data_IF_442737344734
#
_entry.id   IF_442737344734
#
_cell.length_a   1.000
_cell.length_b   1.000
_cell.length_c   1.000
_cell.angle_alpha   90.00
_cell.angle_beta   90.00
_cell.angle_gamma   90.00
#
_symmetry.space_group_name_H-M   'P 1'
#
loop_
_entity.id
_entity.type
_entity.pdbx_description
1 polymer ?
#
# COMPACT_ATOMS: atom_id res chain seq x y z
N UNK A 1 -38.23 49.41 -54.95
CA UNK A 1 -39.72 49.31 -54.56
C UNK A 1 -39.70 48.49 -53.78
N UNK A 2 -40.08 48.32 -52.91
CA UNK A 2 -40.91 47.59 -52.25
C UNK A 2 -41.82 47.15 -52.24
N UNK A 3 -42.89 45.69 -52.06
CA UNK A 3 -43.56 45.15 -51.75
C UNK A 3 -44.05 43.65 -51.64
N UNK A 4 -44.00 43.30 -51.20
CA UNK A 4 -44.78 42.20 -49.76
C UNK A 4 -45.19 40.98 -50.11
N UNK A 5 -45.01 39.67 -49.41
CA UNK A 5 -45.73 39.28 -48.57
C UNK A 5 -46.81 37.95 -48.96
N UNK A 6 -46.62 37.07 -48.82
CA UNK A 6 -47.95 35.78 -47.62
C UNK A 6 -47.34 34.39 -48.07
N UNK A 7 -46.32 33.86 -47.01
CA UNK A 7 -47.48 33.25 -45.67
C UNK A 7 -47.78 32.08 -46.26
N UNK A 8 -47.78 30.81 -45.67
CA UNK A 8 -48.36 29.95 -45.00
C UNK A 8 -47.40 28.36 -44.78
N UNK A 9 -46.98 27.86 -43.72
CA UNK A 9 -46.41 27.02 -43.43
C UNK A 9 -47.80 26.58 -42.71
N UNK A 10 -48.00 25.55 -42.67
CA UNK A 10 -47.81 24.09 -41.47
C UNK A 10 -47.04 22.61 -42.14
N UNK A 11 -46.66 22.32 -40.77
CA UNK A 11 -46.82 20.50 -40.83
C UNK A 11 -45.46 20.43 -41.41
N UNK A 12 -44.03 19.74 -40.80
CA UNK A 12 -44.18 18.84 -39.42
C UNK A 12 -42.64 18.87 -38.74
N UNK A 13 -43.18 19.49 -37.44
CA UNK A 13 -41.93 19.54 -36.44
C UNK A 13 -42.23 18.10 -36.07
N UNK A 14 -40.52 17.34 -36.90
CA UNK A 14 -40.36 16.05 -36.33
C UNK A 14 -38.82 16.45 -35.42
N UNK A 15 -40.20 16.62 -34.25
CA UNK A 15 -39.12 16.01 -32.89
C UNK A 15 -38.58 14.56 -32.63
N UNK A 16 -37.16 15.08 -33.10
CA UNK A 16 -35.82 14.10 -32.99
C UNK A 16 -35.72 14.51 -31.52
N UNK A 17 -36.48 13.83 -30.87
CA UNK A 17 -36.55 13.38 -29.35
C UNK A 17 -34.78 12.56 -29.41
N UNK A 18 -33.72 13.63 -29.14
CA UNK A 18 -32.59 13.66 -29.04
C UNK A 18 -32.42 12.82 -27.96
N UNK A 19 -32.76 11.08 -27.62
CA UNK A 19 -32.43 10.05 -26.68
C UNK A 19 -31.29 10.35 -26.30
N UNK A 20 -30.77 11.10 -25.42
CA UNK A 20 -29.35 10.93 -25.06
C UNK A 20 -29.22 9.34 -24.68
N UNK A 21 -28.76 8.37 -25.45
CA UNK A 21 -28.45 7.08 -25.82
C UNK A 21 -27.38 7.40 -24.70
N UNK A 22 -27.91 7.07 -22.77
CA UNK A 22 -26.70 6.79 -21.63
C UNK A 22 -26.64 5.48 -22.23
N UNK A 23 -25.07 5.79 -23.09
CA UNK A 23 -23.85 4.42 -22.55
C UNK A 23 -24.15 4.03 -21.74
N UNK A 24 -24.88 2.95 -21.03
CA UNK A 24 -24.82 2.52 -20.20
C UNK A 24 -23.61 2.19 -19.56
N UNK A 25 -22.40 2.59 -18.42
CA UNK A 25 -21.51 2.42 -17.94
C UNK A 25 -21.18 1.09 -18.64
N UNK A 26 -19.64 0.82 -19.85
CA UNK A 26 -19.43 -0.53 -19.61
C UNK A 26 -19.47 -1.46 -18.12
N UNK A 27 -20.12 -2.65 -18.13
CA UNK A 27 -20.09 -3.12 -17.13
C UNK A 27 -18.53 -3.32 -16.30
N UNK A 28 -18.36 -2.88 -15.12
CA UNK A 28 -17.21 -3.12 -14.31
C UNK A 28 -16.16 -4.64 -15.15
N UNK A 29 -15.48 -4.85 -15.79
CA UNK A 29 -14.37 -5.80 -16.09
C UNK A 29 -14.60 -7.39 -15.24
N UNK A 30 -15.51 -7.72 -15.72
CA UNK A 30 -15.76 -8.96 -14.30
C UNK A 30 -14.31 -9.12 -13.96
N UNK A 31 -13.88 -9.04 -12.21
CA UNK A 31 -12.77 -9.27 -11.61
C UNK A 31 -11.57 -8.89 -12.39
N UNK A 32 -10.71 -8.26 -12.19
CA UNK A 32 -9.51 -8.18 -12.66
C UNK A 32 -8.55 -9.13 -12.10
N UNK A 33 -9.01 -10.40 -12.34
CA UNK A 33 -8.31 -11.03 -11.47
C UNK A 33 -6.60 -11.96 -12.16
N UNK A 34 -5.72 -12.22 -11.36
CA UNK A 34 -4.68 -11.86 -12.28
C UNK A 34 -4.58 -13.35 -13.03
N UNK A 35 -4.01 -13.71 -14.48
CA UNK A 35 -3.70 -15.17 -14.83
C UNK A 35 -2.55 -15.75 -13.75
N UNK A 36 -1.84 -15.29 -13.28
CA UNK A 36 -0.98 -16.12 -12.37
C UNK A 36 -1.17 -15.44 -11.05
N UNK A 37 -1.71 -15.73 -9.89
CA UNK A 37 -1.66 -15.50 -8.50
C UNK A 37 -0.02 -15.21 -7.75
N UNK A 38 1.04 -15.96 -8.16
CA UNK A 38 1.93 -15.96 -7.49
C UNK A 38 3.30 -14.95 -8.01
N UNK A 39 3.19 -14.74 -9.77
CA UNK A 39 3.50 -13.13 -10.03
C UNK A 39 2.33 -11.72 -10.03
N UNK A 40 1.26 -11.99 -9.84
CA UNK A 40 0.40 -10.71 -9.55
C UNK A 40 0.93 -9.86 -8.56
N UNK A 41 1.07 -8.46 -8.88
CA UNK A 41 1.65 -7.41 -7.87
C UNK A 41 0.33 -6.12 -7.93
N UNK A 42 -0.20 -5.59 -6.72
CA UNK A 42 -0.79 -4.22 -6.90
C UNK A 42 -0.03 -3.15 -6.49
N UNK A 43 0.04 -2.00 -6.88
CA UNK A 43 0.80 -1.03 -6.15
C UNK A 43 -0.18 0.28 -6.05
N UNK A 44 0.24 0.70 -5.12
CA UNK A 44 -1.01 1.64 -4.01
C UNK A 44 0.07 2.93 -4.21
N UNK A 45 -0.84 4.00 -4.11
CA UNK A 45 0.40 5.12 -3.43
C UNK A 45 -1.00 5.30 -2.20
N UNK A 46 -0.34 5.76 -1.27
CA UNK A 46 -0.72 6.25 -0.03
C UNK A 46 -0.42 7.23 0.21
N UNK A 47 -1.37 8.18 1.05
CA UNK A 47 -1.60 9.25 1.18
C UNK A 47 -1.93 9.61 2.62
N UNK A 48 -2.18 8.60 3.68
CA UNK A 48 -2.99 8.65 5.01
C UNK A 48 -2.65 9.47 5.83
N UNK A 49 -0.76 9.89 5.79
CA UNK A 49 0.17 10.70 6.30
C UNK A 49 -0.79 11.88 6.30
N UNK A 50 -0.68 13.08 7.29
CA UNK A 50 -0.75 14.62 7.37
C UNK A 50 0.21 15.10 6.46
N UNK A 51 1.61 14.42 5.99
CA UNK A 51 2.41 15.39 5.02
C UNK A 51 2.52 14.18 3.58
N UNK A 52 1.68 13.17 3.98
CA UNK A 52 1.79 13.12 2.17
C UNK A 52 1.28 13.85 1.55
N UNK A 53 1.73 13.57 0.13
CA UNK A 53 1.22 13.98 -1.17
C UNK A 53 0.01 13.57 -1.35
N UNK A 54 -0.78 14.57 -1.75
CA UNK A 54 -2.47 13.45 -2.27
C UNK A 54 -2.43 12.64 -3.35
N UNK A 55 -3.08 11.34 -3.28
CA UNK A 55 -3.05 10.43 -4.28
C UNK A 55 -3.54 11.08 -5.75
N UNK A 56 -3.70 12.16 -5.81
CA UNK A 56 -4.43 12.93 -7.02
C UNK A 56 -3.75 14.28 -7.70
N UNK A 57 -2.45 13.87 -7.21
CA UNK A 57 -1.44 14.83 -7.05
C UNK A 57 -0.50 13.95 -8.43
N UNK A 58 -0.43 15.40 -9.35
CA UNK A 58 0.12 14.79 -10.71
C UNK A 58 1.92 14.25 -10.51
N UNK A 59 2.51 14.46 -9.18
CA UNK A 59 3.76 13.61 -8.92
C UNK A 59 3.25 12.90 -8.41
N UNK A 60 2.17 12.06 -7.25
CA UNK A 60 2.03 11.37 -6.93
C UNK A 60 1.05 10.14 -8.12
N UNK A 61 0.53 10.41 -8.78
CA UNK A 61 0.35 9.77 -10.06
C UNK A 61 1.25 9.43 -10.77
N UNK A 62 2.07 10.11 -11.51
CA UNK A 62 3.52 9.95 -12.00
C UNK A 62 4.19 8.73 -11.97
N UNK A 63 4.73 9.09 -10.04
CA UNK A 63 5.28 7.71 -9.99
C UNK A 63 4.55 6.61 -9.65
N UNK A 64 3.39 6.40 -9.21
CA UNK A 64 2.65 5.31 -9.23
C UNK A 64 2.70 4.59 -10.85
N UNK A 65 2.35 5.09 -11.46
CA UNK A 65 2.66 4.91 -12.97
C UNK A 65 4.14 4.08 -13.42
N UNK A 66 5.31 5.19 -13.12
CA UNK A 66 6.39 4.22 -12.96
C UNK A 66 6.69 3.46 -12.56
N UNK A 67 6.11 2.81 -10.79
CA UNK A 67 6.13 2.18 -10.48
C UNK A 67 5.79 0.63 -11.07
N UNK A 68 4.51 0.92 -11.56
CA UNK A 68 3.87 -0.14 -12.25
C UNK A 68 4.74 -0.67 -13.43
N UNK A 69 5.10 0.66 -14.15
CA UNK A 69 5.92 0.29 -15.55
C UNK A 69 7.08 -0.55 -15.42
N UNK A 70 8.07 -0.17 -13.98
CA UNK A 70 9.67 -0.46 -13.81
C UNK A 70 9.11 -2.07 -12.94
N UNK A 71 8.05 -2.35 -11.69
CA UNK A 71 7.72 -3.70 -11.58
C UNK A 71 7.26 -4.58 -12.68
N UNK A 72 6.57 -4.22 -13.87
CA UNK A 72 5.89 -5.03 -14.88
C UNK A 72 7.51 -5.47 -15.76
N UNK A 73 8.87 -5.11 -15.89
CA UNK A 73 9.91 -5.46 -16.34
C UNK A 73 10.38 -6.38 -15.42
N UNK A 74 9.80 -7.19 -14.37
CA UNK A 74 10.08 -8.16 -13.34
C UNK A 74 8.94 -9.05 -13.70
N UNK A 75 8.25 -9.44 -14.96
CA UNK A 75 7.38 -10.59 -15.23
C UNK A 75 6.23 -10.49 -13.91
N UNK A 76 6.21 -9.52 -13.45
CA UNK A 76 5.03 -9.64 -12.61
C UNK A 76 3.86 -8.90 -13.09
N UNK A 77 2.36 -9.72 -13.15
CA UNK A 77 1.25 -9.25 -13.59
C UNK A 77 1.09 -8.21 -12.70
N UNK A 78 1.18 -6.91 -12.74
CA UNK A 78 0.98 -5.72 -12.26
C UNK A 78 -0.07 -4.61 -12.36
N UNK A 79 -0.86 -4.21 -11.49
CA UNK A 79 -2.07 -2.99 -11.68
C UNK A 79 -1.79 -1.97 -10.34
N UNK A 80 -1.93 -0.60 -11.37
CA UNK A 80 -2.81 0.52 -10.21
C UNK A 80 -3.68 -0.05 -9.47
N UNK A 81 -3.83 -0.07 -8.26
CA UNK A 81 -4.94 -0.18 -7.02
C UNK A 81 -5.63 0.53 -7.39
N UNK A 82 -5.44 2.05 -7.77
CA UNK A 82 -6.61 2.46 -8.16
C UNK A 82 -7.78 1.99 -9.56
N UNK A 83 -6.86 0.90 -10.20
CA UNK A 83 -7.92 0.43 -11.37
C UNK A 83 -8.92 -0.64 -10.79
N UNK A 84 -8.40 -1.44 -9.12
CA UNK A 84 -9.54 -2.32 -8.55
C UNK A 84 -10.79 -1.80 -8.65
N UNK A 85 -11.62 -2.95 -8.44
CA UNK A 85 -13.32 -2.76 -8.17
C UNK A 85 -13.07 -1.40 -7.62
N UNK A 86 -14.59 -1.18 -7.22
CA UNK A 86 -15.12 -0.22 -6.69
C UNK A 86 -14.87 -0.63 -5.45
N UNK A 87 -15.32 -1.45 -4.96
CA UNK A 87 -15.87 -2.36 -3.79
C UNK A 87 -14.48 -1.97 -2.83
N UNK A 88 -13.32 -2.01 -3.50
CA UNK A 88 -11.75 -1.68 -3.08
C UNK A 88 -11.36 -0.39 -2.62
N UNK A 89 -11.62 0.17 -3.94
CA UNK A 89 -11.48 1.48 -3.66
C UNK A 89 -12.11 2.74 -2.37
N UNK A 90 -13.54 2.22 -2.30
CA UNK A 90 -14.27 2.50 -1.15
C UNK A 90 -14.40 1.95 -0.10
N UNK A 91 -13.33 1.03 0.23
CA UNK A 91 -13.18 0.56 1.36
C UNK A 91 -13.09 1.06 2.62
N UNK A 92 -14.23 1.34 3.49
CA UNK A 92 -13.75 2.61 4.87
C UNK A 92 -12.40 2.64 5.95
N UNK A 93 -11.64 1.45 5.88
CA UNK A 93 -10.61 1.29 6.27
C UNK A 93 -9.49 1.70 5.13
N UNK A 94 -9.35 2.45 4.00
CA UNK A 94 -8.60 2.88 3.10
C UNK A 94 -8.99 4.28 3.32
N UNK A 95 -8.94 4.71 4.52
CA UNK A 95 -8.49 6.03 4.27
C UNK A 95 -7.27 6.28 6.43
N UNK A 96 -6.84 5.72 6.90
CA UNK A 96 -6.34 5.47 8.33
C UNK A 96 -5.12 4.63 8.11
N UNK A 97 -4.23 4.73 9.00
CA UNK A 97 -2.77 4.89 9.11
C UNK A 97 -2.44 3.13 8.25
N UNK A 98 -3.16 2.24 8.84
CA UNK A 98 -2.84 0.60 7.90
C UNK A 98 -3.71 0.37 6.76
N UNK A 99 -3.98 1.86 6.48
CA UNK A 99 -5.11 1.14 5.18
C UNK A 99 -4.85 0.00 4.33
N UNK A 100 -3.54 0.00 3.72
CA UNK A 100 -3.55 -1.20 2.54
C UNK A 100 -3.51 -2.05 2.90
N UNK A 101 -2.63 -2.78 4.80
CA UNK A 101 -3.20 -3.55 5.01
C UNK A 101 -4.31 -4.80 5.47
N UNK A 102 -5.15 -3.44 6.17
CA UNK A 102 -6.63 -4.12 6.61
C UNK A 102 -7.51 -3.97 5.24
N UNK A 103 -7.12 -3.47 4.03
CA UNK A 103 -7.61 -3.67 2.46
C UNK A 103 -6.63 -4.93 1.94
N UNK A 104 -5.68 -6.11 2.69
CA UNK A 104 -5.12 -7.37 1.82
C UNK A 104 -6.06 -8.28 1.42
N UNK A 105 -7.11 -8.34 2.53
CA UNK A 105 -8.10 -9.60 2.46
C UNK A 105 -9.54 -8.92 1.34
N UNK A 106 -9.38 -8.17 0.68
CA UNK A 106 -9.88 -7.54 -0.63
C UNK A 106 -9.19 -8.03 -1.65
N UNK A 107 -7.52 -8.36 -1.43
CA UNK A 107 -7.13 -8.61 -2.75
C UNK A 107 -6.58 -10.39 -2.65
N UNK A 108 -7.64 -11.09 -2.45
CA UNK A 108 -7.49 -12.19 -2.17
C UNK A 108 -7.67 -12.49 -3.88
N UNK A 109 -6.93 -13.57 -4.47
CA UNK A 109 -6.21 -13.82 -5.50
C UNK A 109 -4.91 -13.50 -5.91
N UNK A 110 -4.28 -12.05 -5.13
CA UNK A 110 -3.62 -11.66 -5.37
C UNK A 110 -2.24 -12.11 -4.78
N UNK A 111 -0.79 -12.02 -5.77
CA UNK A 111 0.46 -12.54 -4.43
C UNK A 111 1.06 -11.14 -3.61
N UNK A 112 0.89 -10.40 -3.90
CA UNK A 112 1.63 -9.35 -3.79
C UNK A 112 0.92 -8.01 -3.30
N UNK A 113 1.08 -7.09 -3.15
CA UNK A 113 0.83 -5.78 -2.69
C UNK A 113 2.04 -4.73 -2.52
N UNK A 114 2.07 -3.71 -3.02
CA UNK A 114 2.99 -2.67 -2.26
C UNK A 114 2.59 -1.71 -2.15
N UNK A 115 2.63 -0.66 -1.28
CA UNK A 115 2.47 0.40 -1.17
C UNK A 115 3.38 1.78 -0.57
N UNK A 116 3.43 2.88 -1.90
CA UNK A 116 4.06 4.12 -1.19
C UNK A 116 3.50 4.98 -0.88
N UNK A 117 4.57 5.68 0.45
CA UNK A 117 3.62 6.93 1.07
C UNK A 117 4.91 7.57 0.46
N UNK A 118 4.54 8.81 -0.09
CA UNK A 118 5.23 10.12 -0.83
C UNK A 118 4.93 11.27 0.17
N UNK A 119 6.39 11.98 0.50
CA UNK A 119 6.29 12.81 2.21
C UNK A 119 7.27 13.79 1.22
N UNK A 120 6.53 15.40 0.61
CA UNK A 120 7.30 16.08 -0.21
C UNK A 120 7.87 17.17 1.32
N UNK A 121 9.15 17.17 1.52
CA UNK A 121 9.23 17.97 2.61
C UNK A 121 10.10 19.22 1.83
N UNK A 122 10.19 20.54 3.21
CA UNK A 122 10.39 21.56 2.41
C UNK A 122 11.58 22.35 3.71
N UNK A 123 12.64 23.03 3.16
CA UNK A 123 13.25 24.10 4.04
C UNK A 123 12.95 25.62 3.29
N UNK A 124 12.68 26.60 4.11
CA UNK A 124 12.41 27.82 3.45
C UNK A 124 13.80 28.82 4.11
N UNK A 125 14.74 29.02 2.84
CA UNK A 125 15.30 30.34 3.68
C UNK A 125 15.65 31.67 3.22
N UNK A 126 13.80 31.55 2.99
CA UNK A 126 13.34 33.23 2.37
C UNK A 126 13.35 33.56 1.07
N UNK A 127 14.54 33.54 0.16
CA UNK A 127 14.75 33.58 -1.20
C UNK A 127 14.54 32.14 -2.06
N UNK A 128 14.88 31.32 -1.03
CA UNK A 128 14.49 29.96 -2.03
C UNK A 128 13.77 28.35 -1.22
N UNK A 129 13.62 28.25 -1.50
CA UNK A 129 13.08 26.45 -0.60
C UNK A 129 14.15 25.62 -1.51
N UNK A 130 14.82 24.80 -0.52
CA UNK A 130 15.36 23.32 -0.68
C UNK A 130 13.47 22.34 -0.25
N UNK A 131 13.91 21.58 -1.60
CA UNK A 131 12.32 20.68 -1.75
C UNK A 131 13.54 19.42 -1.73
N UNK A 132 12.87 18.45 -0.69
CA UNK A 132 13.28 16.72 -0.74
C UNK A 132 12.01 15.83 -0.86
N UNK A 133 11.95 14.80 -1.20
CA UNK A 133 11.15 13.58 -1.26
C UNK A 133 11.35 12.49 -0.65
N UNK A 134 10.82 12.55 0.28
CA UNK A 134 10.85 11.18 1.22
C UNK A 134 9.84 9.74 0.36
N UNK A 135 10.26 8.56 0.46
CA UNK A 135 9.65 7.54 0.22
C UNK A 135 9.69 6.78 1.06
N UNK A 136 8.52 5.83 1.44
CA UNK A 136 8.48 5.15 2.36
C UNK A 136 7.45 3.90 1.85
N UNK A 137 8.06 2.84 1.42
CA UNK A 137 7.78 1.55 0.39
C UNK A 137 7.22 0.58 1.71
N UNK A 138 6.11 -0.42 1.62
CA UNK A 138 6.02 -1.31 2.44
C UNK A 138 5.22 -2.61 1.50
N UNK A 139 5.92 -3.23 1.45
CA UNK A 139 5.75 -4.76 0.55
C UNK A 139 5.50 -5.89 1.29
N UNK A 140 3.93 -6.46 0.42
CA UNK A 140 3.27 -7.09 1.57
C UNK A 140 2.77 -8.40 0.69
N UNK A 141 2.36 -9.81 1.13
CA UNK A 141 2.24 -11.05 1.61
C UNK A 141 0.28 -10.55 1.38
N UNK A 142 0.08 -10.86 0.32
CA UNK A 142 -1.32 -10.88 0.32
C UNK A 142 -2.06 -11.96 1.10
N UNK A 143 -1.48 -13.17 0.63
CA UNK A 143 -2.12 -14.92 0.75
C UNK A 143 -2.29 -14.49 2.66
N UNK A 144 -0.60 -14.00 2.51
CA UNK A 144 -0.51 -14.42 4.41
C UNK A 144 -1.38 -13.18 5.35
N UNK A 145 -1.30 -12.14 4.70
CA UNK A 145 -2.24 -10.81 5.26
C UNK A 145 -1.11 -10.32 6.29
N UNK A 146 0.27 -10.43 5.48
CA UNK A 146 1.17 -9.59 6.37
C UNK A 146 2.55 -8.88 5.55
N UNK A 147 2.97 -8.07 6.09
CA UNK A 147 4.21 -7.14 5.44
C UNK A 147 5.80 -8.26 5.67
N UNK A 148 5.85 -8.35 4.57
CA UNK A 148 7.54 -8.68 4.01
C UNK A 148 7.94 -7.92 4.55
N UNK A 149 8.73 -6.52 3.78
CA UNK A 149 9.64 -5.74 4.32
C UNK A 149 8.89 -4.52 4.32
N UNK A 150 9.30 -2.79 4.84
CA UNK A 150 9.19 -1.55 4.88
C UNK A 150 10.48 -1.21 5.12
N UNK A 151 10.63 -0.11 4.05
CA UNK A 151 11.86 0.93 4.12
C UNK A 151 11.21 2.41 4.06
N UNK A 152 11.96 3.47 4.86
CA UNK A 152 12.22 4.58 3.71
C UNK A 152 13.08 4.98 3.18
N UNK A 153 12.84 5.71 2.33
CA UNK A 153 14.30 6.47 1.04
C UNK A 153 14.09 7.57 0.45
N UNK A 154 14.76 9.08 1.13
CA UNK A 154 15.13 9.91 0.93
C UNK A 154 15.27 10.35 -0.72
N UNK A 155 15.26 11.19 -1.62
CA UNK A 155 16.13 11.88 -2.37
C UNK A 155 17.19 12.12 -1.85
N UNK A 156 18.36 11.37 -2.58
CA UNK A 156 20.23 11.64 -2.10
C UNK A 156 20.36 13.37 -2.60
N UNK A 157 19.29 14.43 -3.09
CA UNK A 157 19.17 15.66 -3.80
C UNK A 157 18.42 16.12 -3.06
N UNK A 158 18.50 17.33 -2.79
CA UNK A 158 17.08 18.41 -2.63
C UNK A 158 17.41 19.16 -4.04
N UNK A 159 16.05 19.71 -4.47
CA UNK A 159 15.93 20.38 -5.60
C UNK A 159 16.13 21.98 -4.65
N UNK A 160 16.29 23.00 -5.28
CA UNK A 160 16.55 24.02 -4.85
C UNK A 160 15.54 24.61 -5.53
N UNK A 161 14.73 25.60 -5.37
CA UNK A 161 13.26 26.64 -6.04
C UNK A 161 12.99 27.34 -5.13
N UNK A 162 13.13 28.48 -6.35
CA UNK A 162 12.39 30.21 -5.74
C UNK A 162 11.01 29.65 -4.59
N UNK A 163 11.51 30.95 -3.56
CA UNK A 163 10.34 30.88 -2.47
C UNK A 163 8.95 31.02 -3.15
N UNK A 164 8.74 31.98 -3.98
CA UNK A 164 7.22 32.04 -4.44
C UNK A 164 7.38 30.69 -5.49
N UNK A 165 7.43 29.88 -5.75
CA UNK A 165 7.53 28.88 -6.90
C UNK A 165 5.78 28.14 -5.64
N UNK A 166 5.17 28.00 -6.53
CA UNK A 166 3.56 26.98 -6.01
C UNK A 166 4.00 25.43 -5.82
N UNK A 167 2.97 25.25 -5.33
CA UNK A 167 2.79 23.32 -5.17
C UNK A 167 3.17 22.46 -6.48
N UNK A 168 2.55 23.22 -7.63
CA UNK A 168 2.94 22.67 -8.90
C UNK A 168 3.79 22.55 -9.04
N UNK A 169 4.76 23.99 -9.59
CA UNK A 169 6.48 24.36 -10.08
C UNK A 169 7.03 23.34 -9.04
N UNK A 170 6.67 22.97 -7.30
CA UNK A 170 7.92 22.43 -6.66
C UNK A 170 7.46 20.68 -7.26
N UNK A 171 6.56 20.29 -7.67
CA UNK A 171 6.20 18.87 -7.85
C UNK A 171 6.97 18.54 -9.16
N UNK A 172 7.14 19.75 -9.88
CA UNK A 172 7.64 19.40 -11.11
C UNK A 172 8.71 19.44 -11.30
N UNK A 173 9.76 20.46 -10.46
CA UNK A 173 11.18 20.34 -10.14
C UNK A 173 11.34 18.88 -9.69
N UNK A 174 10.92 18.18 -8.82
CA UNK A 174 11.12 17.13 -8.23
C UNK A 174 11.20 15.79 -9.40
N UNK A 175 9.96 15.54 -9.97
CA UNK A 175 9.52 14.77 -11.10
C UNK A 175 10.79 13.92 -11.52
N UNK A 176 11.82 14.42 -12.19
CA UNK A 176 12.59 13.43 -12.97
C UNK A 176 13.82 12.71 -11.97
N UNK A 177 13.97 13.00 -10.59
CA UNK A 177 14.67 12.40 -9.67
C UNK A 177 13.92 11.37 -8.89
N UNK A 178 12.53 12.07 -8.86
CA UNK A 178 11.47 10.92 -8.47
C UNK A 178 11.33 10.11 -9.08
N UNK A 179 11.01 10.46 -10.26
CA UNK A 179 11.38 9.13 -11.35
C UNK A 179 12.48 8.08 -11.50
N UNK A 180 13.52 8.76 -11.24
CA UNK A 180 15.19 7.60 -10.95
C UNK A 180 14.71 6.44 -9.78
N UNK A 181 14.27 7.72 -8.78
CA UNK A 181 13.98 6.37 -7.69
C UNK A 181 12.93 5.84 -7.83
N UNK A 182 12.24 6.10 -8.42
CA UNK A 182 10.79 4.37 -8.34
C UNK A 182 11.63 3.49 -9.02
N UNK A 183 12.89 3.49 -10.00
CA UNK A 183 13.49 2.62 -10.86
C UNK A 183 14.50 1.77 -9.60
N UNK A 184 14.78 2.37 -8.75
CA UNK A 184 15.66 2.03 -7.69
C UNK A 184 14.57 0.78 -6.21
N UNK A 185 14.14 1.75 -6.57
CA UNK A 185 12.35 1.17 -5.47
C UNK A 185 11.83 -0.04 -5.93
N UNK A 186 11.80 -0.32 -7.06
CA UNK A 186 11.08 -1.06 -8.10
C UNK A 186 12.12 -2.76 -7.74
N UNK A 187 13.59 -1.97 -8.32
CA UNK A 187 13.87 -3.38 -8.06
C UNK A 187 14.51 -3.36 -6.53
N UNK A 188 14.52 -3.22 -5.91
CA UNK A 188 14.73 -3.52 -4.17
C UNK A 188 13.08 -4.37 -3.84
N UNK A 189 12.08 -4.08 -4.34
CA UNK A 189 10.94 -4.38 -3.92
C UNK A 189 10.83 -6.14 -4.81
N UNK A 190 11.14 -5.65 -5.72
CA UNK A 190 11.90 -7.35 -6.87
C UNK A 190 12.60 -8.13 -6.10
N UNK A 191 13.78 -7.95 -5.62
CA UNK A 191 14.18 -8.31 -4.85
C UNK A 191 14.35 -8.99 -3.24
N UNK A 192 13.47 -7.92 -2.54
CA UNK A 192 12.74 -8.29 -1.14
C UNK A 192 11.71 -9.23 -1.41
N UNK A 193 11.03 -9.56 -2.46
CA UNK A 193 9.63 -10.54 -2.88
C UNK A 193 10.49 -11.67 -3.40
N UNK A 194 11.33 -11.83 -4.18
CA UNK A 194 12.52 -13.27 -4.32
C UNK A 194 13.32 -13.78 -3.45
N UNK A 195 13.59 -13.35 -2.05
CA UNK A 195 14.55 -13.21 -1.05
C UNK A 195 13.61 -14.06 -0.25
N UNK A 196 12.32 -13.42 -0.23
CA UNK A 196 11.39 -13.94 0.36
C UNK A 196 10.67 -15.53 -0.05
N UNK A 197 10.51 -15.89 -1.51
CA UNK A 197 9.71 -16.97 -1.91
C UNK A 197 11.25 -17.87 -1.82
N UNK A 198 12.80 -17.73 -1.78
CA UNK A 198 14.06 -18.29 -1.47
C UNK A 198 14.02 -18.41 0.29
N UNK A 199 13.46 -19.37 1.10
CA UNK A 199 14.13 -19.21 2.54
C UNK A 199 15.34 -19.20 1.90
N UNK A 200 16.25 -18.59 3.54
CA UNK A 200 17.45 -18.70 3.25
C UNK A 200 17.99 -20.11 3.74
N UNK A 201 18.80 -20.75 2.84
CA UNK A 201 19.58 -21.46 2.49
C UNK A 201 20.83 -21.66 3.86
N UNK A 202 20.20 -21.62 5.16
CA UNK A 202 20.74 -22.45 6.15
C UNK A 202 19.68 -21.67 7.47
N UNK A 203 18.75 -22.29 7.64
CA UNK A 203 17.90 -22.50 9.36
C UNK A 203 19.07 -24.00 9.72
N UNK A 204 20.18 -23.67 10.41
CA UNK A 204 20.54 -24.37 11.93
C UNK A 204 19.66 -23.94 12.47
N UNK A 205 18.65 -25.46 13.15
CA UNK A 205 17.77 -24.60 14.85
C UNK A 205 19.11 -24.28 15.69
N UNK A 206 18.93 -23.40 16.47
CA UNK A 206 19.52 -23.03 17.62
C UNK A 206 20.00 -24.23 18.61
N UNK A 207 20.79 -24.77 19.08
CA UNK A 207 21.26 -25.12 19.98
C UNK A 207 20.24 -25.57 21.01
N UNK A 208 19.54 -26.40 21.12
CA UNK A 208 18.62 -25.99 22.91
C UNK A 208 19.36 -25.99 23.98
N UNK A 209 18.69 -25.07 24.15
CA UNK A 209 19.53 -24.75 25.90
C UNK A 209 19.65 -26.12 26.29
N UNK A 210 20.69 -25.99 27.10
CA UNK A 210 21.10 -26.83 28.37
C UNK A 210 20.03 -27.15 29.17
N UNK A 211 19.34 -28.19 29.53
CA UNK A 211 18.64 -28.36 30.68
C UNK A 211 19.09 -27.44 32.00
N UNK A 212 18.55 -26.47 32.76
CA UNK A 212 19.68 -25.86 34.01
C UNK A 212 19.91 -26.81 34.43
N UNK A 213 20.70 -27.16 35.44
CA UNK A 213 21.35 -27.89 36.95
C UNK A 213 20.06 -28.12 37.65
N UNK A 214 20.02 -29.28 38.02
CA UNK A 214 18.87 -28.72 39.17
C UNK A 214 19.46 -28.04 40.76
N UNK A 215 18.38 -27.61 40.80
CA UNK A 215 18.55 -26.69 41.99
C UNK A 215 19.14 -27.33 43.22
N UNK A 216 20.42 -26.57 43.93
CA UNK A 216 21.38 -27.19 44.57
C UNK A 216 19.87 -27.71 45.70
N UNK A 217 19.68 -28.36 46.69
CA UNK A 217 19.22 -28.71 48.03
C UNK A 217 19.17 -27.50 48.62
N UNK A 218 18.10 -26.97 49.23
CA UNK A 218 18.21 -26.22 50.40
C UNK A 218 18.61 -26.06 51.52
N UNK A 219 19.52 -25.48 52.49
CA UNK A 219 20.20 -26.03 53.49
C UNK A 219 19.55 -26.83 54.72
N UNK A 220 19.74 -28.20 54.71
CA UNK A 220 18.93 -28.65 56.13
C UNK A 220 19.03 -27.73 57.61
N UNK A 221 17.79 -27.16 57.83
CA UNK A 221 17.81 -26.76 59.08
C UNK A 221 17.42 -27.89 59.82
N UNK A 222 18.22 -27.80 61.06
CA UNK A 222 17.57 -28.72 62.28
C UNK A 222 16.47 -28.41 62.65
N UNK A 223 16.23 -29.82 63.06
CA UNK A 223 14.33 -29.88 62.84
C UNK A 223 13.50 -29.89 64.24
N UNK A 224 12.64 -29.94 64.24
CA UNK A 224 11.68 -30.43 65.83
C UNK A 224 9.97 -30.67 64.89
N UNK A 225 9.43 -31.28 66.15
CA UNK A 225 8.65 -32.74 65.52
C UNK A 225 7.80 -32.68 64.61
N UNK A 226 7.50 -34.26 64.65
CA UNK A 226 6.40 -34.53 63.74
C UNK A 226 4.83 -35.03 64.93
N UNK A 227 3.57 -34.06 64.19
CA UNK A 227 2.24 -35.16 64.21
C UNK A 227 1.79 -35.92 63.24
N UNK A 228 1.22 -36.69 64.21
CA UNK A 228 -0.10 -37.75 63.16
C UNK A 228 -0.75 -37.28 63.58
N UNK A 229 -1.33 -37.25 62.27
CA UNK A 229 -3.19 -37.15 61.57
C UNK A 229 -2.94 -36.64 60.52
N UNK A 230 -4.20 -36.39 59.84
CA UNK A 230 -5.80 -37.63 59.64
C UNK A 230 -5.66 -37.84 58.11
N UNK A 231 -6.82 -39.09 57.80
CA UNK A 231 -7.18 -39.36 56.68
C UNK A 231 -7.66 -38.66 55.78
N UNK A 232 -7.59 -38.39 54.92
CA UNK A 232 -9.32 -38.63 53.75
C UNK A 232 -9.15 -37.54 53.08
N UNK A 233 -9.24 -36.38 51.79
CA UNK A 233 -10.63 -36.63 51.08
C UNK A 233 -10.20 -36.23 49.46
N UNK A 234 -10.64 -37.24 48.33
CA UNK A 234 -10.37 -36.67 47.42
C UNK A 234 -11.82 -35.59 47.44
N UNK A 235 -11.50 -34.23 46.48
CA UNK A 235 -12.31 -34.12 45.76
C UNK A 235 -11.66 -33.01 44.52
N UNK A 236 -12.25 -33.87 43.52
CA UNK A 236 -12.13 -33.05 42.17
C UNK A 236 -13.26 -32.13 42.24
N UNK A 237 -13.13 -30.63 41.51
CA UNK A 237 -13.68 -29.76 40.68
C UNK A 237 -13.55 -29.29 39.82
N UNK A 238 -14.16 -29.39 38.80
CA UNK A 238 -14.29 -28.97 37.28
C UNK A 238 -15.21 -27.71 37.82
N UNK A 239 -14.71 -26.39 37.23
CA UNK A 239 -15.64 -25.41 36.05
C UNK A 239 -14.46 -24.09 36.42
#
# INVERSE_FOLDING_TARGET
MMRSISLLIPGIVMLFMSGCVTQQPQSEPAVWAPTDPQYALVVFTDDHTANSLDRRSPLAQSMQQQAVDQLSRYDYETVAGSRLTQSFLNHPGRRAANEVADSLAMLDGWGYAVAYTYTLKQEDSGQYRKVWLDVTTTVYDVNKQRTIKRWDQSLPRHVVVASNCDGGCVEESVLPKAEELMADLAERTHAAISAYKQPPKSYKPAPKPKPAPPPEDPPQVPGEPQVPGEKGQWNTINF
#
